data_IF_646904729440
#
_entry.id   IF_646904729440
#
_cell.length_a   1.000
_cell.length_b   1.000
_cell.length_c   1.000
_cell.angle_alpha   90.00
_cell.angle_beta   90.00
_cell.angle_gamma   90.00
#
_symmetry.space_group_name_H-M   'P 1'
#
loop_
_entity.id
_entity.type
_entity.pdbx_description
1 polymer ?
#
# COMPACT_ATOMS: atom_id res chain seq x y z
N UNK A 1 -26.00 41.30 71.95
CA UNK A 1 -25.94 39.92 71.24
C UNK A 1 -24.56 39.59 70.33
N UNK A 2 -23.93 38.80 70.50
CA UNK A 2 -22.43 38.42 69.43
C UNK A 2 -23.13 37.71 67.71
N UNK A 3 -22.56 37.94 66.87
CA UNK A 3 -22.57 37.17 65.53
C UNK A 3 -22.04 36.46 65.37
N UNK A 4 -22.18 35.26 64.94
CA UNK A 4 -21.60 34.09 64.65
C UNK A 4 -20.39 34.35 63.67
N UNK A 5 -19.06 33.28 64.44
CA UNK A 5 -17.98 33.72 63.05
C UNK A 5 -18.02 32.90 61.67
N UNK A 6 -17.66 33.65 60.45
CA UNK A 6 -17.98 32.40 59.16
C UNK A 6 -17.07 30.98 59.25
N UNK A 7 -17.62 30.36 59.18
CA UNK A 7 -16.75 28.86 58.86
C UNK A 7 -16.02 29.53 57.60
N UNK A 8 -14.80 29.83 57.17
CA UNK A 8 -14.28 29.95 55.99
C UNK A 8 -14.26 28.24 55.49
N UNK A 9 -14.85 28.25 54.41
CA UNK A 9 -14.41 26.63 53.50
C UNK A 9 -13.29 27.16 52.80
N UNK A 10 -12.10 25.83 53.32
CA UNK A 10 -11.15 25.86 52.71
C UNK A 10 -10.97 25.56 51.18
N UNK A 11 -10.95 26.03 50.23
CA UNK A 11 -10.60 26.00 49.40
C UNK A 11 -9.28 24.69 48.54
N UNK A 12 -9.37 23.38 48.72
CA UNK A 12 -8.55 22.56 48.62
C UNK A 12 -7.44 23.31 47.29
N UNK A 13 -6.24 23.31 47.39
CA UNK A 13 -5.33 23.94 45.81
C UNK A 13 -5.45 22.71 44.91
N UNK A 14 -6.17 23.34 43.60
CA UNK A 14 -6.00 22.05 42.69
C UNK A 14 -4.42 21.92 42.42
N UNK A 15 -3.92 20.54 42.49
CA UNK A 15 -2.70 20.69 41.77
C UNK A 15 -2.81 20.29 40.64
N UNK A 16 -1.74 21.54 39.82
CA UNK A 16 -1.73 21.38 38.10
C UNK A 16 -0.56 20.62 37.72
N UNK A 17 -0.43 20.10 36.52
CA UNK A 17 0.96 19.12 35.74
C UNK A 17 1.65 20.68 35.61
N UNK A 18 2.70 20.00 36.32
CA UNK A 18 4.23 21.09 36.21
C UNK A 18 4.60 20.83 34.55
N UNK A 19 5.30 21.44 33.97
CA UNK A 19 5.97 22.07 32.90
C UNK A 19 7.06 20.84 32.73
N UNK A 20 7.53 20.56 33.95
CA UNK A 20 9.03 19.88 33.41
C UNK A 20 8.02 18.33 33.31
N UNK A 21 7.09 18.12 33.98
CA UNK A 21 6.38 16.73 33.81
C UNK A 21 5.90 16.59 32.45
N UNK A 22 5.39 17.75 32.02
CA UNK A 22 4.90 18.03 30.62
C UNK A 22 6.03 17.49 29.33
N UNK A 23 7.14 18.12 29.66
CA UNK A 23 8.50 18.06 28.50
C UNK A 23 9.08 16.51 29.21
N UNK A 24 8.99 15.77 29.79
CA UNK A 24 9.23 14.84 30.22
C UNK A 24 8.37 13.27 28.98
N UNK A 25 7.15 13.93 29.64
CA UNK A 25 5.89 13.07 28.83
C UNK A 25 6.17 13.16 27.43
N UNK A 26 6.51 14.35 27.14
CA UNK A 26 6.66 14.55 25.31
C UNK A 26 7.80 14.13 24.90
N UNK A 27 9.00 14.14 26.27
CA UNK A 27 10.42 13.69 25.78
C UNK A 27 10.03 11.93 25.54
N UNK A 28 9.11 10.96 26.17
CA UNK A 28 9.30 9.81 25.78
C UNK A 28 8.17 9.73 24.95
N UNK A 29 7.22 10.27 25.19
CA UNK A 29 6.35 9.64 23.59
C UNK A 29 6.83 10.38 22.22
N UNK A 30 7.92 10.87 21.80
CA UNK A 30 9.01 11.19 20.84
C UNK A 30 9.29 10.09 20.62
N UNK A 31 10.28 9.59 21.58
CA UNK A 31 10.91 8.26 21.56
C UNK A 31 10.03 7.37 21.10
N UNK A 32 9.09 6.55 21.58
CA UNK A 32 8.12 5.79 21.75
C UNK A 32 7.72 6.07 19.75
N UNK A 33 7.17 7.23 19.26
CA UNK A 33 7.03 7.65 18.42
C UNK A 33 7.55 7.18 17.04
N UNK A 34 9.05 7.49 17.30
CA UNK A 34 10.50 7.57 16.17
C UNK A 34 10.23 6.11 15.88
N UNK A 35 10.84 5.02 16.79
CA UNK A 35 10.41 3.84 16.43
C UNK A 35 9.24 2.76 16.06
N UNK A 36 8.06 3.60 16.36
CA UNK A 36 6.83 2.39 15.75
C UNK A 36 5.73 3.34 14.49
N UNK A 37 6.20 4.42 14.38
CA UNK A 37 5.91 4.92 12.65
C UNK A 37 6.38 4.41 11.75
N UNK A 38 7.55 4.24 11.60
CA UNK A 38 8.03 3.52 10.44
C UNK A 38 7.36 2.29 10.27
N UNK A 39 7.22 1.36 11.71
CA UNK A 39 6.88 -0.41 11.35
C UNK A 39 5.10 0.03 11.34
N UNK A 40 4.52 1.33 11.87
CA UNK A 40 3.37 1.41 11.61
C UNK A 40 2.81 1.60 9.55
N UNK A 41 3.73 2.38 9.22
CA UNK A 41 3.72 2.98 7.71
C UNK A 41 3.76 1.81 7.24
N UNK A 42 4.90 0.50 7.34
CA UNK A 42 4.79 -0.75 7.11
C UNK A 42 3.64 -1.62 6.46
N UNK A 43 3.14 -1.65 7.68
CA UNK A 43 2.04 -2.15 7.95
C UNK A 43 0.61 -2.24 7.13
N UNK A 44 0.52 -0.80 7.18
CA UNK A 44 -0.17 -0.21 6.09
C UNK A 44 -0.21 -0.40 4.46
N UNK A 45 1.32 -0.40 4.02
CA UNK A 45 1.90 -0.36 2.81
C UNK A 45 1.78 -2.03 2.37
N UNK A 46 2.04 -2.81 3.44
CA UNK A 46 1.83 -4.58 3.08
C UNK A 46 0.17 -4.72 2.83
N UNK A 47 -0.76 -4.08 4.03
CA UNK A 47 -2.06 -4.23 3.80
C UNK A 47 -2.50 -3.71 1.90
N UNK A 48 -2.15 -2.59 1.77
CA UNK A 48 -2.55 -1.80 0.20
C UNK A 48 -1.94 -3.06 -0.77
N UNK A 49 -0.61 -3.55 -0.61
CA UNK A 49 -0.26 -4.77 -1.79
C UNK A 49 -1.55 -5.46 -2.02
N UNK A 50 -2.36 -5.64 -1.23
CA UNK A 50 -3.40 -6.19 -1.89
C UNK A 50 -4.46 -5.88 -2.93
N UNK A 51 -4.03 -4.33 -2.80
CA UNK A 51 -5.28 -3.57 -3.98
C UNK A 51 -4.09 -3.83 -5.25
N UNK A 52 -2.84 -3.92 -5.22
CA UNK A 52 -2.52 -4.04 -6.20
C UNK A 52 -2.65 -5.56 -6.67
N UNK A 53 -2.65 -6.72 -6.12
CA UNK A 53 -3.01 -8.26 -6.34
C UNK A 53 -4.45 -8.53 -7.04
N UNK A 54 -5.48 -7.67 -6.74
CA UNK A 54 -7.04 -7.38 -6.83
C UNK A 54 -7.03 -6.99 -8.58
N UNK A 55 -6.08 -5.45 -8.25
CA UNK A 55 -5.66 -5.06 -10.03
C UNK A 55 -5.02 -5.88 -10.55
N UNK A 56 -3.87 -7.11 -10.33
CA UNK A 56 -3.77 -7.69 -11.23
C UNK A 56 -4.51 -9.05 -11.29
N UNK A 57 -5.51 -9.44 -10.76
CA UNK A 57 -6.17 -10.46 -10.52
C UNK A 57 -7.61 -10.22 -11.26
N UNK A 58 -7.70 -8.94 -12.18
CA UNK A 58 -9.06 -8.53 -12.87
C UNK A 58 -7.97 -8.36 -14.53
N UNK A 59 -6.91 -7.91 -13.80
CA UNK A 59 -6.60 -8.13 -15.65
C UNK A 59 -6.21 -9.36 -16.46
N UNK A 60 -5.81 -10.41 -15.33
CA UNK A 60 -5.55 -11.57 -15.76
C UNK A 60 -7.21 -12.08 -16.28
N UNK A 61 -7.88 -12.12 -15.42
CA UNK A 61 -9.71 -12.66 -16.18
C UNK A 61 -9.74 -11.87 -17.29
N UNK A 62 -9.66 -10.81 -17.60
CA UNK A 62 -9.92 -9.97 -18.37
C UNK A 62 -9.08 -10.53 -19.90
N UNK A 63 -7.16 -11.10 -19.02
CA UNK A 63 -6.81 -11.57 -20.30
C UNK A 63 -7.57 -12.86 -21.00
N UNK A 64 -7.76 -13.42 -20.00
CA UNK A 64 -8.98 -14.95 -20.42
C UNK A 64 -9.90 -14.77 -20.65
N UNK A 65 -10.43 -14.03 -20.95
CA UNK A 65 -11.58 -13.62 -21.88
C UNK A 65 -11.33 -12.76 -22.88
N UNK A 66 -10.39 -12.31 -23.39
CA UNK A 66 -10.25 -11.87 -24.11
C UNK A 66 -9.43 -12.91 -25.07
N UNK A 67 -8.31 -13.52 -24.94
CA UNK A 67 -7.95 -14.77 -25.38
C UNK A 67 -8.80 -15.96 -26.24
N UNK A 68 -9.99 -15.90 -25.01
CA UNK A 68 -11.11 -16.76 -25.71
C UNK A 68 -11.15 -16.70 -26.51
N UNK A 69 -11.43 -15.51 -27.48
CA UNK A 69 -12.04 -14.76 -28.65
C UNK A 69 -10.93 -14.78 -29.30
N UNK A 70 -9.43 -14.46 -29.49
CA UNK A 70 -8.39 -13.56 -30.26
C UNK A 70 -7.16 -14.93 -29.92
N UNK A 71 -6.96 -14.87 -31.42
CA UNK A 71 -5.15 -15.49 -31.33
C UNK A 71 -4.06 -14.84 -30.41
N UNK A 72 -4.13 -13.79 -29.90
CA UNK A 72 -3.31 -13.66 -29.38
C UNK A 72 -4.33 -12.83 -27.56
N UNK A 73 -3.16 -12.16 -26.71
CA UNK A 73 -3.78 -12.03 -25.64
C UNK A 73 -3.69 -10.22 -25.69
N UNK A 74 -4.26 -9.12 -25.21
CA UNK A 74 -4.60 -7.52 -25.19
C UNK A 74 -3.59 -7.06 -24.78
N UNK A 75 -2.74 -5.95 -25.70
CA UNK A 75 -2.13 -5.56 -25.57
C UNK A 75 -2.50 -4.04 -25.17
N UNK A 76 -3.68 -3.93 -25.08
CA UNK A 76 -4.25 -2.51 -24.84
C UNK A 76 -4.85 -2.83 -23.51
N UNK A 77 -4.82 -2.01 -22.36
CA UNK A 77 -5.56 -1.97 -21.09
C UNK A 77 -6.59 -1.41 -21.19
N UNK A 78 -6.64 0.15 -21.39
CA UNK A 78 -7.78 0.46 -20.98
C UNK A 78 -8.52 0.30 -22.30
N UNK A 79 -8.33 0.50 -23.72
CA UNK A 79 -9.35 0.23 -25.03
C UNK A 79 -10.22 -1.36 -24.44
N UNK A 80 -11.65 -0.37 -24.79
CA UNK A 80 -12.75 -1.34 -24.47
C UNK A 80 -12.41 -2.40 -24.99
N UNK A 81 -13.43 -3.45 -24.93
CA UNK A 81 -13.76 -4.71 -25.56
C UNK A 81 -14.67 -4.42 -27.16
N UNK A 82 -14.27 -4.84 -27.69
CA UNK A 82 -13.37 -6.01 -28.09
C UNK A 82 -12.02 -6.27 -28.44
N UNK A 83 -11.79 -4.92 -28.43
CA UNK A 83 -10.25 -4.34 -29.41
C UNK A 83 -8.76 -4.18 -27.51
N UNK A 84 -9.61 -3.72 -26.64
CA UNK A 84 -8.68 -4.52 -25.66
C UNK A 84 -9.55 -4.61 -24.07
N UNK A 85 -9.00 -4.58 -22.95
CA UNK A 85 -9.53 -4.82 -21.52
C UNK A 85 -10.63 -3.86 -21.49
N UNK A 86 -10.95 -2.58 -21.48
CA UNK A 86 -11.78 -1.59 -21.30
C UNK A 86 -11.37 -1.74 -19.08
N UNK A 87 -9.84 -1.80 -18.73
CA UNK A 87 -9.97 -1.73 -17.41
C UNK A 87 -8.75 -0.20 -17.12
N UNK A 88 -8.99 0.65 -15.91
CA UNK A 88 -8.24 1.23 -15.53
C UNK A 88 -6.90 0.86 -15.31
N UNK A 89 -5.60 2.02 -16.09
CA UNK A 89 -4.81 2.02 -15.88
C UNK A 89 -3.99 2.02 -13.86
N UNK A 90 -4.79 2.78 -13.43
CA UNK A 90 -4.28 3.50 -12.19
C UNK A 90 -5.55 3.29 -11.44
N UNK A 91 -4.56 2.71 -9.80
CA UNK A 91 -5.58 2.79 -8.80
C UNK A 91 -5.19 3.46 -7.99
N UNK A 92 -5.81 3.80 -6.81
CA UNK A 92 -5.55 4.79 -5.64
C UNK A 92 -4.03 4.72 -5.31
N UNK A 93 -3.37 3.72 -5.37
CA UNK A 93 -2.32 3.17 -4.83
C UNK A 93 -0.88 2.92 -5.73
N UNK A 94 -1.65 2.36 -7.01
CA UNK A 94 -0.86 1.60 -7.92
C UNK A 94 -0.92 2.07 -9.64
N UNK A 95 0.63 1.96 -10.12
CA UNK A 95 0.04 2.00 -12.39
C UNK A 95 0.14 0.84 -12.33
N UNK A 96 -0.89 0.74 -13.58
CA UNK A 96 -1.21 -0.48 -13.96
C UNK A 96 -0.88 -0.59 -15.37
N UNK A 97 0.81 -1.49 -16.06
CA UNK A 97 1.25 -1.46 -16.90
C UNK A 97 1.30 -2.88 -17.49
N UNK A 98 1.01 -3.00 -18.94
CA UNK A 98 1.04 -4.49 -19.54
C UNK A 98 2.48 -4.35 -20.75
N UNK A 99 3.04 -5.65 -20.49
CA UNK A 99 4.42 -5.67 -21.68
C UNK A 99 4.68 -7.28 -21.90
N UNK A 100 5.14 -7.24 -23.06
CA UNK A 100 5.79 -8.32 -23.43
C UNK A 100 4.20 -9.69 -23.86
N UNK A 101 3.59 -8.95 -24.38
CA UNK A 101 2.18 -9.56 -24.79
C UNK A 101 2.51 -9.78 -26.30
N UNK A 102 1.64 -11.07 -26.69
CA UNK A 102 1.72 -12.14 -27.37
C UNK A 102 1.03 -13.17 -27.24
N UNK A 103 0.94 -14.38 -28.18
CA UNK A 103 0.23 -15.24 -28.47
C UNK A 103 0.31 -15.94 -27.21
N UNK A 104 1.41 -16.36 -26.81
CA UNK A 104 2.21 -17.54 -25.96
C UNK A 104 2.28 -16.67 -24.51
N UNK A 105 1.87 -15.87 -23.99
CA UNK A 105 1.91 -15.01 -22.94
C UNK A 105 2.25 -13.17 -23.04
N UNK A 106 2.06 -12.56 -21.53
CA UNK A 106 1.86 -10.92 -21.12
C UNK A 106 2.56 -11.16 -20.04
N UNK A 107 3.11 -9.84 -19.60
CA UNK A 107 3.72 -9.10 -18.53
C UNK A 107 2.55 -8.26 -18.12
N UNK A 108 2.25 -8.22 -16.51
CA UNK A 108 1.74 -7.20 -16.16
C UNK A 108 2.00 -6.82 -14.50
N UNK A 109 2.45 -5.61 -14.69
CA UNK A 109 3.25 -5.10 -14.19
C UNK A 109 2.10 -3.98 -13.07
N UNK A 110 2.13 -3.68 -11.86
CA UNK A 110 1.50 -3.04 -10.83
C UNK A 110 2.83 -2.45 -10.08
N UNK A 111 2.50 -1.06 -10.36
CA UNK A 111 3.55 0.09 -10.05
C UNK A 111 2.99 0.92 -8.81
N UNK A 112 4.13 1.06 -7.70
CA UNK A 112 3.72 1.86 -6.65
C UNK A 112 3.33 3.39 -7.19
N UNK A 113 2.41 4.26 -7.23
CA UNK A 113 2.06 5.30 -7.74
C UNK A 113 2.72 6.11 -6.74
N UNK A 114 3.98 7.47 -7.74
CA UNK A 114 4.42 8.44 -7.24
C UNK A 114 3.75 9.21 -6.62
N UNK A 115 3.65 10.37 -5.83
CA UNK A 115 2.97 11.38 -4.76
C UNK A 115 2.40 10.04 -4.10
N UNK A 116 2.21 9.51 -3.31
CA UNK A 116 1.41 8.38 -2.66
C UNK A 116 2.24 7.50 -1.65
N UNK A 117 1.74 7.74 -0.75
CA UNK A 117 2.17 6.84 1.04
C UNK A 117 2.92 5.45 0.02
N UNK A 118 2.32 4.72 -0.90
CA UNK A 118 3.12 3.36 -1.37
C UNK A 118 4.02 3.65 -2.19
N UNK A 119 4.97 4.87 -2.95
CA UNK A 119 5.84 5.05 -3.02
C UNK A 119 6.92 4.75 -2.08
N UNK A 120 6.57 5.09 -0.83
CA UNK A 120 7.16 4.56 0.30
C UNK A 120 7.81 3.02 0.84
N UNK A 121 7.29 2.26 -0.18
CA UNK A 121 7.35 1.10 0.25
C UNK A 121 8.59 0.51 -0.53
N UNK A 122 9.85 0.88 -0.31
CA UNK A 122 11.63 0.68 -0.83
C UNK A 122 11.34 -0.50 -1.83
N UNK A 123 10.84 -1.94 -0.70
CA UNK A 123 11.19 -3.10 -0.58
C UNK A 123 10.02 -3.65 -1.73
N UNK A 124 9.09 -3.08 -2.28
CA UNK A 124 8.06 -3.63 -3.18
C UNK A 124 7.34 -2.62 -4.44
N UNK A 125 8.37 -1.97 -4.85
CA UNK A 125 7.96 -0.62 -5.40
C UNK A 125 7.14 -1.13 -6.53
N UNK A 126 7.34 -2.57 -7.30
CA UNK A 126 6.70 -3.19 -8.18
C UNK A 126 6.36 -4.37 -8.34
N UNK A 127 5.23 -4.62 -8.57
CA UNK A 127 4.48 -6.63 -8.37
C UNK A 127 4.75 -6.66 -9.51
N UNK A 128 4.95 -8.10 -10.23
CA UNK A 128 4.84 -8.00 -11.50
C UNK A 128 4.66 -9.72 -11.36
N UNK A 129 3.59 -9.70 -12.49
CA UNK A 129 2.75 -10.81 -12.96
C UNK A 129 3.46 -11.32 -14.82
N UNK A 130 4.15 -12.53 -14.59
CA UNK A 130 4.11 -13.26 -16.23
C UNK A 130 3.49 -14.32 -16.18
N UNK A 131 2.92 -14.31 -17.90
CA UNK A 131 2.57 -15.10 -17.65
C UNK A 131 3.43 -16.06 -18.98
N UNK A 132 3.61 -16.94 -19.21
CA UNK A 132 4.33 -17.50 -20.49
C UNK A 132 4.30 -18.83 -20.98
N UNK A 133 3.57 -19.33 -22.05
CA UNK A 133 3.32 -20.54 -22.03
C UNK A 133 2.43 -21.82 -20.91
N UNK A 134 1.40 -20.57 -20.65
CA UNK A 134 0.10 -21.53 -19.31
C UNK A 134 0.98 -21.41 -18.16
N UNK A 135 2.44 -20.92 -18.06
CA UNK A 135 2.85 -20.76 -16.67
C UNK A 135 2.69 -19.13 -15.80
N UNK A 136 2.58 -19.27 -14.96
CA UNK A 136 2.72 -17.91 -14.34
C UNK A 136 4.08 -18.09 -13.26
N UNK A 137 4.23 -16.91 -13.18
CA UNK A 137 5.61 -16.72 -12.61
C UNK A 137 5.41 -14.93 -11.58
N UNK A 138 5.36 -15.22 -10.68
CA UNK A 138 5.60 -14.25 -9.58
C UNK A 138 6.75 -13.43 -9.43
N UNK A 139 6.77 -12.08 -9.51
CA UNK A 139 8.05 -11.72 -9.08
C UNK A 139 7.88 -10.10 -8.37
N UNK A 140 8.86 -9.25 -8.04
CA UNK A 140 8.69 -7.95 -7.56
C UNK A 140 10.18 -7.67 -7.76
N UNK A 141 10.05 -5.70 -7.79
CA UNK A 141 11.00 -5.22 -7.90
C UNK A 141 11.13 -4.42 -7.08
N UNK A 142 11.73 -3.77 -6.64
CA UNK A 142 12.28 -2.54 -5.51
C UNK A 142 13.02 -1.48 -6.02
N UNK A 143 13.09 -0.69 -5.13
CA UNK A 143 13.69 1.07 -5.20
C UNK A 143 14.73 1.07 -6.00
N UNK A 144 15.47 -0.28 -5.65
CA UNK A 144 17.14 -0.05 -6.11
C UNK A 144 17.22 -0.93 -7.78
N UNK A 145 16.17 -1.17 -8.04
CA UNK A 145 15.61 -2.45 -9.08
C UNK A 145 15.96 -3.72 -9.39
N UNK A 146 16.50 -4.00 -7.67
CA UNK A 146 16.63 -5.44 -7.90
C UNK A 146 15.56 -6.24 -7.92
N UNK A 147 15.29 -7.24 -8.53
CA UNK A 147 14.28 -8.02 -8.59
C UNK A 147 14.17 -9.46 -8.00
N UNK A 148 12.88 -9.60 -6.86
CA UNK A 148 13.00 -10.64 -6.24
C UNK A 148 12.10 -11.68 -7.37
N UNK A 149 12.63 -13.17 -8.19
CA UNK A 149 12.59 -13.72 -8.73
C UNK A 149 11.17 -15.14 -8.38
N UNK A 150 11.55 -15.37 -6.99
CA UNK A 150 10.85 -16.00 -6.27
C UNK A 150 9.80 -15.54 -5.74
N UNK A 151 9.30 -13.87 -5.83
CA UNK A 151 8.14 -13.69 -5.01
C UNK A 151 7.71 -13.56 -3.65
N UNK A 152 8.75 -14.04 -3.05
CA UNK A 152 8.55 -14.80 -1.53
C UNK A 152 8.18 -13.10 -0.88
N UNK A 153 9.39 -12.06 -0.92
CA UNK A 153 9.52 -11.06 -0.63
C UNK A 153 8.21 -10.16 -0.27
N UNK A 154 7.37 -9.84 -1.83
CA UNK A 154 6.03 -9.29 -1.66
C UNK A 154 5.04 -10.25 -1.92
N UNK A 155 4.92 -11.10 -2.24
CA UNK A 155 4.05 -12.12 -2.64
C UNK A 155 3.42 -12.76 -1.38
N UNK A 156 4.03 -13.16 -0.88
CA UNK A 156 4.00 -13.55 0.47
C UNK A 156 3.44 -12.92 1.21
N UNK A 157 1.75 -13.85 1.87
CA UNK A 157 0.33 -13.30 2.21
C UNK A 157 1.28 -13.23 3.81
#
# INVERSE_FOLDING_TARGET
MPAPCPTLLRRRPRRGFTLIEAMIVVAVVAILAAVALPSFMDSIRKGRRSDAFAAISQVQQAQERFRANNASYADQLSTAPPDGLGLNATTDYYTIALSDVGAAGYTVTASARSGTTQAGDSACQKLVLTLTGGNLKYSSVDAGNVTDTEGKRCWAK
#
